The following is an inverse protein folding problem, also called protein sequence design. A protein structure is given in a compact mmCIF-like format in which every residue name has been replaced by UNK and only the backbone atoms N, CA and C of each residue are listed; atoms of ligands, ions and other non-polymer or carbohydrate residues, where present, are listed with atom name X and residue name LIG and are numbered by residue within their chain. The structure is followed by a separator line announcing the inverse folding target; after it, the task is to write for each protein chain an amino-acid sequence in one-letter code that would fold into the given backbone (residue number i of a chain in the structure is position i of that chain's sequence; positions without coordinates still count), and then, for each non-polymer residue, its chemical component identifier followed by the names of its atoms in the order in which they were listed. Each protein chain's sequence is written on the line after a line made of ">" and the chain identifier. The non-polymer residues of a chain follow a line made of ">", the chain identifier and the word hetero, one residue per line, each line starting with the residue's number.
data_IF_874123342092
#
_entry.id   IF_874123342092
#
_cell.length_a   1.000
_cell.length_b   1.000
_cell.length_c   1.000
_cell.angle_alpha   90.00
_cell.angle_beta   90.00
_cell.angle_gamma   90.00
#
_symmetry.space_group_name_H-M   'P 1'
#
loop_
_entity.id
_entity.type
_entity.pdbx_description
1 polymer ?
#
# COMPACT_ATOMS: atom_id res chain seq x y z
N UNK A 1 -3.92 6.17 -4.28
CA UNK A 1 -3.74 7.40 -4.15
C UNK A 1 -4.39 7.64 -2.84
N UNK A 2 -5.87 7.13 -2.92
CA UNK A 2 -7.04 7.57 -1.95
C UNK A 2 -6.59 7.62 -0.54
N UNK A 3 -6.01 6.44 -0.24
CA UNK A 3 -5.98 6.19 1.23
C UNK A 3 -5.22 7.52 1.72
N UNK A 4 -4.24 7.79 0.68
CA UNK A 4 -3.48 9.10 1.84
C UNK A 4 -4.00 9.68 2.15
N UNK A 5 -5.33 10.20 1.14
CA UNK A 5 -6.30 11.72 1.36
C UNK A 5 -7.29 11.42 2.21
N UNK A 6 -7.50 9.90 2.07
CA UNK A 6 -8.63 9.73 3.40
C UNK A 6 -7.74 9.69 4.88
N UNK A 7 -6.73 9.57 4.77
CA UNK A 7 -5.97 9.78 6.28
C UNK A 7 -5.32 11.43 6.55
N UNK A 8 -5.45 12.05 5.68
CA UNK A 8 -5.05 13.13 5.63
C UNK A 8 -6.36 13.89 6.18
N UNK A 9 -7.75 13.66 5.61
CA UNK A 9 -8.49 14.62 6.03
C UNK A 9 -8.99 13.83 7.32
N UNK A 10 -8.62 12.67 7.30
CA UNK A 10 -9.01 11.84 9.48
C UNK A 10 -8.04 12.72 10.56
N UNK A 11 -7.15 12.60 9.95
CA UNK A 11 -6.09 13.14 10.74
C UNK A 11 -6.04 14.78 11.24
N UNK A 12 -7.30 15.46 10.47
CA UNK A 12 -7.20 16.77 10.24
C UNK A 12 -8.07 16.88 11.46
N UNK A 13 -8.62 16.04 11.77
CA UNK A 13 -9.77 16.30 13.51
C UNK A 13 -9.50 15.83 14.55
N UNK A 14 -7.73 15.53 14.21
CA UNK A 14 -7.01 15.04 15.41
C UNK A 14 -6.78 16.24 16.41
N UNK A 15 -6.28 16.14 17.82
CA UNK A 15 -6.16 17.64 18.68
C UNK A 15 -4.54 17.81 17.83
N UNK A 16 -4.04 19.29 18.07
CA UNK A 16 -2.97 19.87 17.53
C UNK A 16 -1.70 19.70 17.80
N UNK A 17 -1.59 18.80 19.25
CA UNK A 17 -0.46 18.59 20.62
C UNK A 17 0.08 17.39 19.64
N UNK A 18 -1.19 16.51 18.80
CA UNK A 18 -0.44 15.46 17.87
C UNK A 18 0.26 15.47 16.11
N UNK A 19 0.31 16.76 15.90
CA UNK A 19 0.57 17.37 14.96
C UNK A 19 1.84 16.69 14.40
N UNK A 20 2.81 16.58 15.56
CA UNK A 20 4.47 15.97 15.32
C UNK A 20 4.57 14.50 15.71
N UNK A 21 3.42 14.44 16.65
CA UNK A 21 3.19 12.87 17.00
C UNK A 21 2.23 12.01 15.94
N UNK A 22 1.36 11.14 16.46
CA UNK A 22 0.22 10.75 15.80
C UNK A 22 0.27 10.87 13.95
N UNK A 23 -0.25 12.39 14.23
CA UNK A 23 -0.64 12.88 12.98
C UNK A 23 0.26 12.75 12.08
N UNK A 24 1.49 13.05 12.38
CA UNK A 24 2.81 12.81 11.23
C UNK A 24 3.37 11.85 10.45
N UNK A 25 3.20 10.72 11.75
CA UNK A 25 3.00 9.38 11.55
C UNK A 25 2.81 8.66 10.69
N UNK A 26 1.15 8.72 10.80
CA UNK A 26 0.37 8.19 9.85
C UNK A 26 0.15 9.05 8.33
N UNK A 27 0.45 10.06 8.58
CA UNK A 27 0.81 10.70 7.25
C UNK A 27 1.08 10.25 6.71
N UNK A 28 2.29 10.09 6.99
CA UNK A 28 4.15 9.68 6.19
C UNK A 28 3.62 8.03 5.81
N UNK A 29 3.19 7.53 6.87
CA UNK A 29 3.05 5.60 7.13
C UNK A 29 2.16 5.36 5.35
N UNK A 30 0.94 6.31 5.36
CA UNK A 30 -0.13 6.09 4.31
C UNK A 30 0.43 6.56 2.65
N UNK A 31 1.37 7.65 3.04
CA UNK A 31 2.10 8.07 1.70
C UNK A 31 3.50 6.79 1.45
N UNK A 32 4.14 6.69 2.37
CA UNK A 32 5.01 5.44 1.98
C UNK A 32 4.79 4.41 1.53
N UNK A 33 3.67 3.44 1.61
CA UNK A 33 2.87 2.27 1.13
C UNK A 33 2.76 2.09 0.07
N UNK A 34 1.78 3.14 -0.89
CA UNK A 34 1.98 3.53 -2.22
C UNK A 34 3.21 3.63 -2.73
N UNK A 35 3.96 4.72 -2.30
CA UNK A 35 5.61 5.02 -3.12
C UNK A 35 6.45 3.59 -3.29
N UNK A 36 6.14 3.01 -2.07
CA UNK A 36 7.33 2.15 -1.85
C UNK A 36 6.89 0.78 -2.90
N UNK A 37 5.64 0.56 -3.45
CA UNK A 37 4.63 -0.14 -4.38
C UNK A 37 5.20 0.36 -5.51
N UNK A 38 4.99 1.32 -6.19
CA UNK A 38 5.38 2.04 -6.78
C UNK A 38 7.32 2.11 -7.38
N UNK A 39 7.74 2.09 -6.70
CA UNK A 39 8.85 1.88 -6.55
C UNK A 39 9.74 0.85 -6.99
N UNK A 40 8.97 -0.57 -6.59
CA UNK A 40 9.62 -1.65 -6.39
C UNK A 40 8.81 -1.90 -8.08
N UNK A 41 7.98 -1.51 -8.21
CA UNK A 41 7.41 -1.71 -9.36
C UNK A 41 7.82 -1.01 -10.67
N UNK A 42 8.88 -0.19 -10.44
CA UNK A 42 9.60 0.13 -11.43
C UNK A 42 11.07 -0.81 -11.53
N UNK A 43 11.52 -1.64 -10.64
CA UNK A 43 12.84 -2.15 -10.55
C UNK A 43 12.82 -3.17 -11.75
N UNK A 44 11.85 -3.29 -12.15
CA UNK A 44 12.03 -4.65 -13.56
C UNK A 44 12.11 -5.82 -13.07
N UNK A 45 12.45 -6.38 -12.17
CA UNK A 45 12.46 -7.64 -11.77
C UNK A 45 11.58 -8.57 -10.38
N UNK A 46 11.04 -9.00 -10.87
CA UNK A 46 10.03 -9.67 -9.41
C UNK A 46 10.82 -9.92 -8.12
N UNK A 47 11.89 -10.42 -7.94
CA UNK A 47 12.72 -10.77 -6.91
C UNK A 47 12.57 -9.01 -6.26
N UNK A 48 13.03 -8.28 -6.47
CA UNK A 48 12.95 -6.57 -6.19
C UNK A 48 11.68 -6.10 -5.96
N UNK A 49 10.88 -6.61 -6.79
CA UNK A 49 9.66 -6.36 -6.69
C UNK A 49 8.87 -6.70 -5.63
N UNK A 50 9.00 -8.14 -5.43
CA UNK A 50 8.44 -8.90 -4.21
C UNK A 50 9.33 -8.63 -2.25
N UNK A 51 10.36 -7.84 -2.94
CA UNK A 51 10.93 -7.18 -1.49
C UNK A 51 10.39 -5.75 -0.70
N UNK A 52 9.94 -4.89 -1.85
CA UNK A 52 9.22 -3.95 -2.00
C UNK A 52 8.12 -4.06 -1.50
N UNK A 53 7.00 -5.14 -1.93
CA UNK A 53 5.88 -5.56 -1.53
C UNK A 53 6.05 -5.41 0.12
N UNK A 54 7.21 -5.93 0.39
CA UNK A 54 7.27 -6.89 1.75
C UNK A 54 7.69 -5.35 2.66
N UNK A 55 8.59 -4.38 1.82
CA UNK A 55 8.82 -2.66 2.85
C UNK A 55 7.55 -2.31 2.67
N UNK A 56 6.42 -1.89 2.38
CA UNK A 56 5.20 -1.50 2.20
C UNK A 56 4.57 -1.83 2.89
N UNK A 57 4.56 -3.80 2.93
CA UNK A 57 3.35 -4.21 3.94
C UNK A 57 3.91 -3.86 5.60
N UNK A 58 5.52 -3.67 5.75
CA UNK A 58 5.81 -3.30 7.21
C UNK A 58 4.81 -2.04 7.51
N UNK A 59 4.96 -1.04 6.58
CA UNK A 59 4.70 0.55 6.75
C UNK A 59 2.96 0.35 6.54
N UNK A 60 2.13 -0.20 6.49
CA UNK A 60 0.78 -0.71 6.40
C UNK A 60 0.79 -0.95 7.80
N UNK A 61 1.35 -2.08 8.22
CA UNK A 61 1.19 -3.19 9.88
C UNK A 61 1.56 -1.72 10.52
N UNK A 62 2.10 -0.77 10.63
CA UNK A 62 2.70 0.25 11.41
C UNK A 62 1.29 1.51 11.39
N UNK A 63 1.25 1.75 10.34
CA UNK A 63 -0.46 2.47 10.26
C UNK A 63 -1.66 2.21 10.64
N UNK A 64 -1.70 0.56 9.98
CA UNK A 64 -3.16 0.02 11.23
C UNK A 64 -2.72 -0.12 12.87
N UNK A 65 -1.69 -0.01 13.33
CA UNK A 65 -1.14 0.18 14.65
C UNK A 65 -1.75 1.20 15.02
N UNK A 66 -1.25 2.44 14.49
CA UNK A 66 -1.94 4.05 15.13
C UNK A 66 -2.96 4.33 14.48
N UNK A 67 -3.83 3.64 13.65
CA UNK A 67 -4.87 3.47 13.73
C UNK A 67 -5.95 3.27 14.89
N UNK A 68 -5.16 2.01 14.98
CA UNK A 68 -6.38 1.40 16.26
C UNK A 68 -5.64 2.24 16.98
N UNK A 69 -4.77 3.05 17.97
CA UNK A 69 -3.92 3.67 18.77
C UNK A 69 -5.01 5.29 19.06
N UNK A 70 -5.35 5.71 17.74
CA UNK A 70 -6.25 6.73 17.69
C UNK A 70 -7.17 6.89 17.85
N UNK A 71 -8.23 5.37 17.66
CA UNK A 71 -9.27 4.74 18.15
C UNK A 71 -9.52 4.68 19.62
N UNK A 72 -8.21 4.32 20.15
CA UNK A 72 -7.87 3.96 22.03
C UNK A 72 -8.22 5.52 22.33
N UNK A 73 -7.62 6.16 22.03
CA UNK A 73 -7.54 7.63 22.04
C UNK A 73 -8.28 8.87 22.08
N UNK A 74 -9.33 7.97 21.57
CA UNK A 74 -10.76 8.78 21.30
C UNK A 74 -10.49 9.78 20.10
N UNK A 75 -9.66 9.60 19.28
CA UNK A 75 -9.34 10.91 18.03
C UNK A 75 -10.14 10.35 16.83
N UNK A 76 -10.64 8.89 16.43
CA UNK A 76 -11.35 8.86 15.77
C UNK A 76 -12.62 7.63 15.76
N UNK A 77 -13.52 7.36 15.43
CA UNK A 77 -14.74 6.36 15.17
C UNK A 77 -14.04 5.24 15.13
N UNK A 78 -14.17 4.10 15.10
CA UNK A 78 -14.23 2.76 14.35
C UNK A 78 -14.85 2.39 12.33
N UNK A 79 -15.76 3.35 12.58
CA UNK A 79 -16.80 3.90 11.43
C UNK A 79 -15.82 4.08 10.41
N UNK A 80 -14.74 5.64 10.72
CA UNK A 80 -14.13 6.19 9.98
C UNK A 80 -12.62 5.01 9.42
N UNK A 81 -12.09 4.17 10.63
CA UNK A 81 -11.06 3.86 10.50
C UNK A 81 -11.16 2.10 9.49
N UNK A 82 -12.33 1.69 9.70
CA UNK A 82 -12.31 0.48 9.38
C UNK A 82 -12.04 0.84 7.22
N UNK A 83 -12.98 1.76 6.69
CA UNK A 83 -12.81 1.61 5.37
C UNK A 83 -11.60 1.91 5.03
N UNK A 84 -10.35 2.62 5.42
CA UNK A 84 -9.14 2.74 5.66
C UNK A 84 -8.10 1.59 5.63
N UNK A 85 -8.73 0.79 6.23
CA UNK A 85 -8.26 -1.06 6.55
C UNK A 85 -8.58 -1.67 5.53
N UNK A 86 -9.67 -1.51 4.97
CA UNK A 86 -10.07 -2.21 3.49
C UNK A 86 -9.62 -1.95 2.41
N UNK A 87 -9.02 -0.66 2.10
CA UNK A 87 -8.38 -0.06 1.02
C UNK A 87 -7.21 -0.31 0.60
N UNK A 88 -5.96 -0.86 2.20
CA UNK A 88 -5.01 -1.19 2.32
C UNK A 88 -4.97 -2.39 1.94
N UNK A 89 -5.69 -3.48 2.48
CA UNK A 89 -6.31 -5.02 1.98
C UNK A 89 -6.21 -5.18 0.33
N UNK A 90 -7.36 -4.24 0.31
CA UNK A 90 -7.22 -4.20 -0.88
C UNK A 90 -6.16 -3.67 -2.27
N UNK A 91 -5.38 -2.96 -1.56
CA UNK A 91 -3.88 -2.37 -2.34
C UNK A 91 -3.30 -3.56 -2.17
N UNK A 92 -2.60 -4.28 -1.46
CA UNK A 92 -1.76 -5.69 -1.56
C UNK A 92 -2.31 -6.57 -1.95
N UNK A 93 -4.28 -6.53 -2.32
CA UNK A 93 -4.56 -7.77 -3.12
C UNK A 93 -3.88 -7.77 -4.16
N UNK A 94 -3.93 -6.49 -4.74
CA UNK A 94 -3.86 -6.21 -6.30
C UNK A 94 -2.73 -6.51 -6.75
N UNK A 95 -1.52 -5.78 -5.51
CA UNK A 95 -0.01 -5.83 -5.82
C UNK A 95 0.44 -7.50 -5.38
N UNK A 96 0.33 -8.26 -4.64
CA UNK A 96 0.64 -9.22 -4.76
C UNK A 96 -0.28 -10.40 -6.07
N UNK A 97 -1.69 -10.03 -6.24
CA UNK A 97 -1.73 -10.67 -7.63
C UNK A 97 -1.13 -10.80 -8.82
N UNK A 98 -0.71 -9.84 -9.26
CA UNK A 98 0.69 -9.22 -10.02
C UNK A 98 1.73 -9.86 -9.92
N UNK A 99 2.34 -9.95 -8.85
CA UNK A 99 3.08 -11.14 -8.78
C UNK A 99 2.84 -12.35 -8.87
N UNK A 100 1.86 -12.96 -8.11
CA UNK A 100 1.41 -14.54 -8.87
C UNK A 100 1.42 -14.81 -10.13
N UNK A 101 0.61 -13.97 -11.56
CA UNK A 101 0.70 -14.26 -12.49
C UNK A 101 1.56 -13.94 -13.02
N UNK A 102 2.46 -13.24 -12.83
CA UNK A 102 4.30 -12.78 -13.45
C UNK A 102 5.17 -14.00 -13.16
N UNK A 103 4.50 -15.22 -12.67
CA UNK A 103 5.35 -16.22 -12.14
C UNK A 103 5.23 -17.51 -13.35
N UNK A 104 4.54 -17.51 -14.33
CA UNK A 104 4.44 -18.17 -15.52
C UNK A 104 4.82 -17.93 -17.04
N UNK A 105 5.36 -16.87 -17.36
CA UNK A 105 5.50 -16.57 -18.59
C UNK A 105 6.61 -15.47 -18.27
N UNK A 106 7.95 -15.74 -19.19
CA UNK A 106 9.14 -15.35 -19.44
C UNK A 106 9.31 -13.83 -19.24
N UNK A 107 10.04 -12.54 -18.61
CA UNK A 107 10.06 -11.49 -19.10
C UNK A 107 11.51 -11.83 -19.16
N UNK A 108 11.87 -10.99 -20.17
CA UNK A 108 13.48 -10.70 -20.80
C UNK A 108 14.37 -11.90 -20.57
N UNK A 109 14.82 -11.95 -21.76
CA UNK A 109 16.34 -13.07 -21.71
C UNK A 109 17.31 -11.25 -22.31
N UNK A 110 18.48 -11.93 -22.06
CA UNK A 110 19.70 -10.65 -22.05
C UNK A 110 19.72 -10.29 -23.44
N UNK A 111 19.20 -9.15 -23.71
CA UNK A 111 19.93 -8.41 -24.81
C UNK A 111 18.33 -7.41 -25.20
N UNK A 112 18.30 -6.40 -25.15
CA UNK A 112 17.34 -5.31 -25.94
C UNK A 112 18.03 -4.02 -25.13
N UNK A 113 18.95 -3.17 -25.87
CA UNK A 113 18.53 -1.53 -25.61
C UNK A 113 18.26 -0.66 -24.74
N UNK A 114 19.75 -0.27 -24.21
CA UNK A 114 19.26 1.25 -23.45
C UNK A 114 17.99 2.41 -24.06
N UNK A 115 17.06 2.46 -23.53
CA UNK A 115 16.66 3.41 -24.28
C UNK A 115 14.91 3.67 -24.31
N UNK A 116 14.35 2.60 -23.61
CA UNK A 116 12.76 2.74 -23.56
C UNK A 116 12.45 2.37 -21.92
N UNK A 117 12.81 2.64 -20.59
CA UNK A 117 12.50 2.46 -19.39
C UNK A 117 11.59 3.53 -18.68
N UNK A 118 11.32 4.42 -19.66
CA UNK A 118 10.83 5.70 -18.55
C UNK A 118 9.16 5.81 -19.10
N UNK A 119 8.65 5.63 -19.78
CA UNK A 119 7.34 6.26 -20.32
C UNK A 119 6.16 5.07 -20.19
N UNK A 120 6.98 3.39 -19.42
CA UNK A 120 5.73 2.70 -18.93
C UNK A 120 5.86 2.63 -17.41
N UNK A 121 6.04 2.99 -16.77
CA UNK A 121 5.73 3.27 -14.84
C UNK A 121 5.23 3.76 -14.75
N UNK A 122 4.37 4.38 -14.99
CA UNK A 122 3.08 5.54 -14.43
C UNK A 122 2.01 4.87 -15.28
N UNK A 123 1.96 4.09 -16.63
CA UNK A 123 0.67 3.39 -16.97
C UNK A 123 0.34 2.42 -15.94
N UNK A 124 1.32 1.90 -15.77
CA UNK A 124 1.09 0.73 -14.27
C UNK A 124 0.60 1.24 -13.47
N UNK A 125 1.36 2.34 -12.55
CA UNK A 125 0.54 3.30 -11.63
C UNK A 125 -0.80 3.33 -12.14
N UNK A 126 -1.32 3.60 -13.03
CA UNK A 126 -2.80 4.45 -13.05
C UNK A 126 -4.26 2.36 -13.22
N UNK A 127 -3.29 1.74 -13.41
CA UNK A 127 -3.90 0.58 -13.71
C UNK A 127 -4.37 0.18 -12.43
N UNK A 128 -3.30 0.29 -11.41
CA UNK A 128 -3.47 -0.28 -9.76
C UNK A 128 -4.70 0.54 -9.08
N UNK A 129 -5.18 1.84 -9.76
CA UNK A 129 -5.99 2.50 -8.95
C UNK A 129 -7.06 2.99 -9.68
N UNK A 130 -7.81 2.01 -10.38
CA UNK A 130 -9.03 2.16 -11.20
C UNK A 130 -9.86 1.05 -11.17
N UNK A 131 -10.75 0.38 -9.98
CA UNK A 131 -12.36 -0.35 -10.52
C UNK A 131 -12.75 -0.47 -8.66
N UNK A 132 -13.56 -0.30 -8.53
CA UNK A 132 -14.76 -0.89 -7.99
C UNK A 132 -14.74 -1.97 -7.77
N UNK A 133 -14.86 -3.04 -6.80
CA UNK A 133 -15.79 -3.86 -6.57
C UNK A 133 -16.06 -4.04 -5.11
N UNK A 134 -16.74 -5.01 -4.09
CA UNK A 134 -16.50 -5.30 -3.22
C UNK A 134 -15.58 -6.51 -2.63
N UNK A 135 -15.69 -6.48 -1.56
CA UNK A 135 -14.79 -7.85 -0.27
C UNK A 135 -14.21 -7.14 0.67
N UNK A 136 -14.67 -7.47 1.78
CA UNK A 136 -14.09 -7.08 3.30
C UNK A 136 -12.63 -8.21 2.93
N UNK A 137 -11.88 -7.78 4.02
CA UNK A 137 -11.13 -8.55 4.52
C UNK A 137 -10.12 -8.29 5.78
N UNK A 138 -10.27 -8.22 6.86
CA UNK A 138 -9.16 -7.98 8.31
C UNK A 138 -9.10 -8.92 9.00
N UNK A 139 -8.21 -9.47 9.29
CA UNK A 139 -7.87 -10.59 10.78
C UNK A 139 -7.26 -11.81 9.86
N UNK A 140 -7.46 -12.06 8.60
CA UNK A 140 -7.18 -13.25 8.44
C UNK A 140 -6.12 -13.37 7.05
N UNK A 141 -5.02 -12.89 7.24
CA UNK A 141 -3.75 -12.88 6.55
C UNK A 141 -2.68 -13.84 7.70
N UNK A 142 -3.75 -14.77 8.62
CA UNK A 142 -3.47 -15.58 9.77
C UNK A 142 -3.10 -16.76 8.96
N UNK A 143 -2.57 -17.03 7.91
CA UNK A 143 -1.99 -18.34 7.64
C UNK A 143 -1.89 -18.73 6.01
N UNK A 144 -0.87 -17.77 5.59
CA UNK A 144 0.19 -18.00 4.31
C UNK A 144 1.22 -18.26 4.40
N UNK A 145 1.41 -19.67 4.41
CA UNK A 145 3.10 -20.21 4.39
C UNK A 145 4.16 -19.78 3.63
N UNK A 146 4.37 -18.78 3.78
CA UNK A 146 5.63 -18.66 2.67
C UNK A 146 6.87 -19.44 2.83
N UNK A 147 6.96 -20.59 2.71
CA UNK A 147 8.25 -20.78 2.28
C UNK A 147 8.84 -20.56 0.84
#
# INVERSE_FOLDING_TARGET
>A
MDVAQAVHQLTGKFPDTERYGLISQMRRAAVSVPSTIAEGAGRGSTPDFRRFLHIALGSAYEFETQLLLAGRFGYCQPSLADPLLIQLTRLFGRAFSGVVRGGGAGVCGPGAGRGAGRRDALGRVGALFGAHAGGHLPVALRGTDFA
#
